data_IF_969565360352
#
_entry.id   IF_969565360352
#
_cell.length_a   1.000
_cell.length_b   1.000
_cell.length_c   1.000
_cell.angle_alpha   90.00
_cell.angle_beta   90.00
_cell.angle_gamma   90.00
#
_symmetry.space_group_name_H-M   'P 1'
#
loop_
_entity.id
_entity.type
_entity.pdbx_description
1 polymer ?
#
# COMPACT_ATOMS: atom_id res chain seq x y z
N UNK A 1 -83.63 24.45 -17.52
CA UNK A 1 -82.18 25.12 -17.85
C UNK A 1 -81.22 23.31 -17.47
N UNK A 2 -81.11 22.30 -18.18
CA UNK A 2 -81.24 21.71 -19.27
C UNK A 2 -80.19 21.72 -19.87
N UNK A 3 -78.89 21.16 -19.57
CA UNK A 3 -76.92 21.26 -20.58
C UNK A 3 -76.35 20.40 -20.39
N UNK A 4 -76.37 18.69 -20.48
CA UNK A 4 -75.42 18.08 -21.66
C UNK A 4 -74.22 18.54 -21.42
N UNK A 5 -73.67 17.14 -20.88
CA UNK A 5 -73.52 15.67 -21.80
C UNK A 5 -71.88 15.80 -22.10
N UNK A 6 -71.21 15.18 -22.28
CA UNK A 6 -70.02 14.62 -23.18
C UNK A 6 -68.44 15.02 -22.97
N UNK A 7 -67.57 14.07 -22.35
CA UNK A 7 -66.67 13.49 -23.30
C UNK A 7 -65.58 12.71 -22.60
N UNK A 8 -65.40 11.37 -21.99
CA UNK A 8 -64.65 10.99 -23.28
C UNK A 8 -63.16 10.51 -23.00
N UNK A 9 -62.66 9.71 -22.18
CA UNK A 9 -61.88 8.49 -22.28
C UNK A 9 -60.21 9.29 -22.53
N UNK A 10 -59.29 7.90 -21.64
CA UNK A 10 -57.85 7.76 -21.70
C UNK A 10 -57.34 7.95 -20.18
N UNK A 11 -57.26 6.92 -19.66
CA UNK A 11 -56.03 7.48 -18.79
C UNK A 11 -56.62 5.63 -17.69
N UNK A 12 -56.62 4.50 -18.01
CA UNK A 12 -55.25 3.72 -19.18
C UNK A 12 -54.08 3.44 -17.99
N UNK A 13 -54.06 2.21 -17.44
CA UNK A 13 -53.01 1.49 -16.90
C UNK A 13 -51.53 2.78 -15.67
N UNK A 14 -52.21 2.06 -14.42
CA UNK A 14 -51.10 2.34 -13.71
C UNK A 14 -51.39 1.37 -12.33
N UNK A 15 -51.51 0.03 -12.61
CA UNK A 15 -51.32 -0.76 -11.83
C UNK A 15 -50.58 -2.08 -11.82
N UNK A 16 -49.98 -1.82 -12.62
CA UNK A 16 -48.41 -2.60 -13.10
C UNK A 16 -46.84 -2.20 -13.35
N UNK A 17 -46.45 -1.45 -12.32
CA UNK A 17 -44.72 -1.51 -12.59
C UNK A 17 -44.19 -0.61 -11.18
N UNK A 18 -44.60 -1.92 -9.75
CA UNK A 18 -43.82 -1.54 -8.18
C UNK A 18 -43.23 -2.77 -7.76
N UNK A 19 -42.79 -3.54 -8.58
CA UNK A 19 -41.80 -4.17 -8.46
C UNK A 19 -40.04 -4.14 -9.12
N UNK A 20 -39.57 -2.72 -8.36
CA UNK A 20 -38.77 -2.36 -8.65
C UNK A 20 -37.74 -3.10 -7.76
N UNK A 21 -36.77 -4.24 -8.01
CA UNK A 21 -36.54 -5.03 -7.75
C UNK A 21 -34.81 -4.44 -6.95
N UNK A 22 -35.18 -5.11 -5.60
CA UNK A 22 -33.76 -4.94 -5.13
C UNK A 22 -32.56 -5.11 -5.98
N UNK A 23 -31.90 -4.61 -6.70
CA UNK A 23 -31.20 -4.23 -7.39
C UNK A 23 -29.77 -4.86 -6.33
N UNK A 24 -29.22 -5.73 -6.11
CA UNK A 24 -28.49 -6.78 -5.68
C UNK A 24 -27.33 -5.13 -5.99
N UNK A 25 -26.53 -4.63 -5.35
CA UNK A 25 -25.47 -3.39 -5.43
C UNK A 25 -24.91 -4.46 -5.91
N UNK A 26 -24.47 -4.25 -7.66
CA UNK A 26 -23.30 -4.57 -8.80
C UNK A 26 -22.46 -4.55 -7.56
N UNK A 27 -21.18 -5.38 -7.69
CA UNK A 27 -19.92 -5.47 -6.91
C UNK A 27 -19.26 -4.44 -7.98
N UNK A 28 -18.42 -3.67 -7.16
CA UNK A 28 -17.97 -2.61 -8.08
C UNK A 28 -16.96 -3.24 -8.81
N UNK A 29 -16.73 -2.47 -10.25
CA UNK A 29 -15.42 -3.20 -11.46
C UNK A 29 -14.66 -3.27 -11.23
N UNK A 30 -13.84 -4.33 -10.47
CA UNK A 30 -12.89 -4.33 -9.98
C UNK A 30 -11.68 -3.38 -11.49
N UNK A 31 -10.78 -2.72 -10.88
CA UNK A 31 -10.39 -1.76 -11.63
C UNK A 31 -8.83 -2.23 -12.49
N UNK A 32 -8.92 -3.75 -12.41
CA UNK A 32 -7.65 -4.31 -12.82
C UNK A 32 -7.12 -4.61 -11.57
N UNK A 33 -7.66 -4.80 -10.70
CA UNK A 33 -7.22 -5.33 -9.22
C UNK A 33 -7.98 -6.87 -8.93
N UNK A 34 -7.27 -7.97 -8.70
CA UNK A 34 -8.09 -9.21 -7.70
C UNK A 34 -8.06 -8.89 -6.32
N UNK A 35 -9.01 -9.93 -6.32
CA UNK A 35 -9.40 -9.66 -4.85
C UNK A 35 -8.88 -9.69 -3.21
N UNK A 36 -7.60 -9.63 -3.56
CA UNK A 36 -6.45 -9.47 -2.59
C UNK A 36 -5.53 -7.64 -3.03
N UNK A 37 -5.64 -7.32 -4.03
CA UNK A 37 -5.21 -5.81 -4.14
C UNK A 37 -4.58 -5.93 -5.00
N UNK A 38 -4.03 -6.69 -5.93
CA UNK A 38 -2.92 -6.87 -6.90
C UNK A 38 -3.40 -6.71 -7.89
N UNK A 39 -2.72 -5.79 -9.25
CA UNK A 39 -2.97 -5.37 -10.57
C UNK A 39 -1.67 -5.81 -11.11
N UNK A 40 -1.48 -7.11 -11.77
CA UNK A 40 0.28 -7.47 -12.10
C UNK A 40 0.04 -6.34 -13.25
N UNK A 41 -0.82 -6.08 -14.19
CA UNK A 41 -0.72 -5.69 -15.66
C UNK A 41 -0.19 -4.13 -15.15
N UNK A 42 -0.51 -3.61 -14.01
CA UNK A 42 0.20 -2.42 -13.53
C UNK A 42 1.48 -2.74 -12.82
N UNK A 43 1.71 -3.68 -12.49
CA UNK A 43 2.79 -3.57 -11.34
C UNK A 43 2.67 -2.75 -9.81
N UNK A 44 1.54 -3.40 -9.59
CA UNK A 44 0.66 -2.25 -8.60
C UNK A 44 -0.18 -3.25 -7.66
N UNK A 45 0.39 -3.03 -5.92
CA UNK A 45 -0.56 -3.63 -4.96
C UNK A 45 -0.99 -2.28 -4.42
N UNK A 46 -2.20 -2.61 -3.78
CA UNK A 46 -2.96 -1.91 -2.88
C UNK A 46 -3.90 -2.47 -2.26
N UNK A 47 -3.79 -2.82 -1.09
CA UNK A 47 -4.45 -3.31 0.00
C UNK A 47 -3.64 -3.47 1.37
N UNK A 48 -4.37 -4.28 2.28
CA UNK A 48 -3.53 -5.12 3.98
C UNK A 48 -2.66 -5.68 3.59
N UNK A 49 -1.86 -5.45 4.17
CA UNK A 49 -0.41 -5.84 4.06
C UNK A 49 -0.38 -7.81 4.34
N UNK A 50 -1.22 -7.94 5.39
CA UNK A 50 -0.92 -9.55 5.41
C UNK A 50 -1.84 -10.35 3.97
N UNK A 51 -2.68 -9.53 3.00
CA UNK A 51 -2.87 -10.12 1.63
C UNK A 51 -1.64 -9.84 0.58
N UNK A 52 -0.90 -8.73 0.94
CA UNK A 52 0.47 -9.02 0.00
C UNK A 52 1.32 -10.49 0.46
N UNK A 53 1.62 -10.32 1.95
CA UNK A 53 2.12 -11.67 2.07
C UNK A 53 1.50 -12.90 2.16
N UNK A 54 0.82 -13.74 1.28
CA UNK A 54 -0.26 -14.60 1.08
C UNK A 54 0.23 -16.07 1.80
N UNK A 55 1.59 -16.07 2.45
CA UNK A 55 1.96 -17.33 3.05
C UNK A 55 1.60 -16.98 5.00
N UNK A 56 1.47 -16.04 4.92
CA UNK A 56 1.11 -14.83 6.64
C UNK A 56 -0.65 -15.84 6.53
N UNK A 57 -0.91 -17.07 7.32
CA UNK A 57 -2.03 -17.60 7.26
C UNK A 57 -3.19 -16.53 8.21
N UNK A 58 -3.51 -16.08 8.14
CA UNK A 58 -4.86 -15.33 8.60
C UNK A 58 -4.41 -13.79 9.24
N UNK A 59 -3.44 -12.98 8.23
CA UNK A 59 -3.82 -11.87 8.37
C UNK A 59 -4.45 -10.73 8.05
N UNK A 60 -5.59 -10.13 8.73
CA UNK A 60 -5.87 -8.82 8.91
C UNK A 60 -3.96 -8.04 9.02
N UNK A 61 -3.37 -7.65 8.06
CA UNK A 61 -1.98 -7.17 8.19
C UNK A 61 -2.66 -5.54 8.75
N UNK A 62 -1.99 -5.11 9.98
CA UNK A 62 -2.08 -3.59 10.91
C UNK A 62 -1.46 -2.86 10.40
N UNK A 63 -1.42 -2.99 8.88
CA UNK A 63 -0.96 -1.75 7.80
C UNK A 63 -1.80 -2.05 6.51
N UNK A 64 -2.17 -0.94 5.83
CA UNK A 64 -2.21 -0.44 4.75
C UNK A 64 -0.82 -0.56 3.74
N UNK A 65 -0.62 -1.70 2.90
CA UNK A 65 0.31 -1.06 1.48
C UNK A 65 0.06 -0.70 0.27
N UNK A 66 0.70 0.44 -0.38
CA UNK A 66 0.37 0.88 -1.42
C UNK A 66 1.93 0.18 -2.34
N UNK A 67 2.16 -0.90 -2.89
CA UNK A 67 3.47 -0.90 -3.52
C UNK A 67 3.59 -0.99 -4.89
N UNK A 68 4.29 -0.70 -5.77
CA UNK A 68 5.02 -0.47 -6.99
C UNK A 68 5.97 -0.87 -7.56
N UNK A 69 6.17 -1.74 -8.01
CA UNK A 69 7.44 -2.61 -8.73
C UNK A 69 7.79 -2.98 -10.12
N UNK A 70 9.22 -3.38 -9.98
CA UNK A 70 9.85 -3.35 -11.66
C UNK A 70 9.62 -4.52 -12.26
N UNK A 71 9.37 -4.56 -13.59
CA UNK A 71 9.14 -6.23 -13.98
C UNK A 71 9.50 -7.41 -13.42
N UNK A 72 10.42 -7.04 -13.19
CA UNK A 72 11.47 -8.23 -13.01
C UNK A 72 11.66 -8.82 -11.81
N UNK A 73 10.57 -7.74 -10.49
CA UNK A 73 10.45 -8.38 -8.63
C UNK A 73 9.23 -9.25 -8.96
N UNK A 74 9.31 -10.18 -8.19
CA UNK A 74 8.64 -11.60 -7.52
C UNK A 74 8.45 -11.37 -5.96
N UNK A 75 7.80 -10.60 -5.44
CA UNK A 75 7.74 -11.16 -4.16
C UNK A 75 8.00 -12.19 -3.29
N UNK A 76 7.68 -13.42 -4.09
CA UNK A 76 7.61 -14.31 -3.48
C UNK A 76 9.38 -15.67 -3.49
N UNK A 77 10.27 -14.43 -4.45
CA UNK A 77 11.05 -15.26 -4.80
C UNK A 77 12.69 -14.69 -4.77
N UNK A 78 13.89 -15.54 -5.23
CA UNK A 78 15.26 -14.01 -4.80
C UNK A 78 15.13 -13.69 -6.55
N UNK A 79 15.25 -12.05 -6.21
CA UNK A 79 15.18 -11.56 -6.80
C UNK A 79 16.45 -10.63 -8.24
N UNK A 80 16.40 -10.69 -9.94
CA UNK A 80 17.06 -10.57 -10.68
C UNK A 80 18.16 -9.48 -10.03
N UNK A 81 19.02 -9.26 -10.23
CA UNK A 81 20.08 -7.78 -10.00
C UNK A 81 19.18 -7.13 -11.01
N UNK A 82 18.91 -5.68 -10.21
CA UNK A 82 18.27 -4.82 -10.78
C UNK A 82 16.44 -4.39 -10.52
N UNK A 83 15.77 -5.84 -10.06
CA UNK A 83 14.67 -5.71 -9.54
C UNK A 83 14.24 -4.60 -8.29
N UNK A 84 13.60 -4.15 -7.91
CA UNK A 84 13.52 -3.41 -7.63
C UNK A 84 11.37 -2.95 -6.89
N UNK A 85 11.02 -2.51 -5.86
CA UNK A 85 10.03 -2.32 -5.35
C UNK A 85 9.79 -0.53 -4.46
N UNK A 86 8.86 -0.05 -4.48
CA UNK A 86 8.39 0.76 -3.61
C UNK A 86 7.18 0.58 -2.70
N UNK A 87 7.36 0.38 -1.57
CA UNK A 87 6.04 0.25 -0.91
C UNK A 87 6.41 1.80 0.46
N UNK A 88 4.81 2.13 -0.33
CA UNK A 88 3.96 3.35 0.71
C UNK A 88 2.98 2.37 1.50
N UNK A 89 3.48 2.73 3.20
CA UNK A 89 2.99 2.45 4.26
C UNK A 89 1.99 3.39 5.18
N UNK A 90 1.11 2.55 5.68
CA UNK A 90 0.47 3.49 6.50
C UNK A 90 -0.09 2.43 7.70
N UNK A 91 0.03 2.60 8.97
CA UNK A 91 -0.05 2.09 10.18
C UNK A 91 -0.17 2.97 11.24
N UNK A 92 -0.40 2.32 12.26
CA UNK A 92 -1.16 2.89 13.50
C UNK A 92 -0.05 2.62 14.98
N UNK A 93 0.34 3.39 15.59
CA UNK A 93 1.08 3.05 16.96
C UNK A 93 0.85 4.43 18.43
N UNK A 94 1.01 3.70 19.40
CA UNK A 94 0.75 4.64 20.51
C UNK A 94 2.13 5.19 21.05
N UNK A 95 3.17 5.17 20.14
CA UNK A 95 4.59 5.37 20.05
C UNK A 95 5.66 5.94 18.72
N UNK A 96 6.59 6.61 18.60
CA UNK A 96 7.09 6.71 17.51
C UNK A 96 8.59 6.70 17.71
N UNK A 97 8.73 6.15 18.84
CA UNK A 97 10.64 6.15 19.41
C UNK A 97 11.56 4.81 18.12
N UNK A 98 12.14 5.57 18.14
CA UNK A 98 13.75 4.63 16.81
C UNK A 98 13.75 3.42 17.72
N UNK A 99 13.67 3.28 19.48
CA UNK A 99 13.76 1.63 19.46
C UNK A 99 12.67 0.78 19.07
N UNK A 100 11.47 1.59 19.14
CA UNK A 100 10.59 0.56 18.45
C UNK A 100 10.18 0.35 16.86
N UNK A 101 11.60 0.91 16.09
CA UNK A 101 12.10 1.12 15.01
C UNK A 101 10.42 2.04 14.65
N UNK A 102 10.44 3.53 14.72
CA UNK A 102 9.22 4.49 14.78
C UNK A 102 8.23 3.85 14.77
N UNK A 103 7.60 3.16 15.87
CA UNK A 103 6.30 2.38 15.97
C UNK A 103 6.25 1.18 15.32
N UNK A 104 6.80 0.63 14.46
CA UNK A 104 6.30 -0.32 13.39
C UNK A 104 6.45 -1.95 14.14
N UNK A 105 7.26 -1.83 15.22
CA UNK A 105 7.13 -3.04 15.98
C UNK A 105 5.96 -3.15 17.47
N UNK A 106 5.43 -1.75 17.18
CA UNK A 106 4.76 -1.51 18.69
C UNK A 106 2.97 -0.87 17.88
N UNK A 107 2.97 -1.31 16.40
CA UNK A 107 1.49 -1.27 15.67
C UNK A 107 0.21 -1.97 16.57
N UNK A 108 -0.53 -1.33 16.66
CA UNK A 108 -1.81 -1.41 16.93
C UNK A 108 -2.69 -1.91 15.61
N UNK A 109 -3.38 -3.01 15.98
CA UNK A 109 -4.19 -3.64 15.23
C UNK A 109 -5.48 -2.46 14.64
N UNK A 110 -5.62 -2.86 13.22
CA UNK A 110 -6.92 -2.06 12.68
C UNK A 110 -6.91 -3.06 11.10
N UNK A 111 -8.08 -2.73 10.30
CA UNK A 111 -8.31 -3.68 9.59
C UNK A 111 -9.67 -3.00 8.90
N UNK A 112 -10.65 -3.76 7.69
CA UNK A 112 -11.69 -2.85 7.03
C UNK A 112 -12.55 -2.34 8.14
N UNK A 113 -12.97 -3.53 8.68
CA UNK A 113 -14.12 -3.38 10.34
C UNK A 113 -13.60 -2.97 11.63
N UNK A 114 -12.14 -2.69 11.65
CA UNK A 114 -12.21 -2.07 12.86
C UNK A 114 -11.20 -0.81 12.34
N UNK A 115 -11.44 0.17 12.99
CA UNK A 115 -10.91 1.37 13.44
C UNK A 115 -9.82 1.17 14.25
N UNK A 116 -8.66 2.33 13.62
CA UNK A 116 -7.45 2.20 14.73
C UNK A 116 -7.49 3.02 15.89
N UNK A 117 -7.28 2.43 17.53
CA UNK A 117 -7.39 3.59 18.05
C UNK A 117 -5.67 3.38 18.62
N UNK A 118 -5.05 4.58 18.10
CA UNK A 118 -3.74 5.14 18.82
C UNK A 118 -3.93 6.30 18.47
N UNK A 119 -2.28 6.67 19.33
CA UNK A 119 -1.85 7.94 19.62
C UNK A 119 -1.38 8.95 17.83
N UNK A 120 -0.87 7.84 17.58
CA UNK A 120 0.12 8.13 16.31
C UNK A 120 -0.53 7.60 15.28
N UNK A 121 -0.61 8.25 13.37
CA UNK A 121 -0.56 7.76 12.48
C UNK A 121 0.73 7.74 11.73
N UNK A 122 1.28 6.96 11.17
CA UNK A 122 2.61 6.67 10.90
C UNK A 122 2.28 6.22 9.03
N UNK A 123 3.29 7.34 8.52
CA UNK A 123 3.46 6.84 6.75
C UNK A 123 5.00 6.76 6.80
N UNK A 124 5.12 5.10 6.28
CA UNK A 124 6.69 4.97 5.57
C UNK A 124 6.47 5.25 3.76
N UNK A 125 7.86 5.64 3.22
CA UNK A 125 8.06 5.44 2.29
C UNK A 125 9.29 4.50 1.87
N UNK A 126 9.24 3.65 1.42
CA UNK A 126 10.26 2.54 1.25
C UNK A 126 10.76 2.22 -0.13
N UNK A 127 11.86 2.59 -0.74
CA UNK A 127 12.44 1.87 -2.05
C UNK A 127 13.59 0.89 -1.93
N UNK A 128 13.82 -0.09 -2.32
CA UNK A 128 14.59 -1.16 -2.07
C UNK A 128 14.58 -1.80 -3.85
N UNK A 129 15.81 -2.24 -3.79
CA UNK A 129 16.65 -3.19 -5.23
C UNK A 129 17.25 -4.14 -4.41
N UNK A 130 17.62 -5.29 -5.56
CA UNK A 130 18.68 -6.13 -5.19
C UNK A 130 19.44 -5.60 -5.81
N UNK A 131 20.86 -6.13 -5.54
CA UNK A 131 22.07 -5.48 -5.96
C UNK A 131 23.38 -6.43 -6.22
N UNK A 132 22.58 -7.84 -6.52
CA UNK A 132 23.71 -8.76 -6.27
C UNK A 132 24.78 -8.90 -5.05
N UNK A 133 25.68 -9.89 -4.99
CA UNK A 133 26.59 -10.09 -3.73
C UNK A 133 27.90 -9.98 -3.92
N UNK A 134 27.71 -8.95 -4.91
CA UNK A 134 29.50 -7.96 -5.01
C UNK A 134 29.91 -6.79 -4.33
N UNK A 135 31.13 -7.22 -3.27
CA UNK A 135 31.85 -6.31 -2.35
C UNK A 135 31.99 -4.51 -3.19
N UNK A 136 32.09 -4.43 -4.02
CA UNK A 136 32.46 -3.79 -4.88
C UNK A 136 30.99 -2.87 -5.43
N UNK A 137 30.06 -3.63 -5.63
CA UNK A 137 28.23 -3.16 -6.24
C UNK A 137 28.49 -2.37 -4.54
N UNK A 138 28.28 -2.90 -3.68
CA UNK A 138 27.34 -2.36 -2.26
C UNK A 138 28.46 -1.39 -1.96
N UNK A 139 29.74 -1.55 -1.98
CA UNK A 139 30.84 -0.34 -1.79
C UNK A 139 30.09 1.45 -2.51
N UNK A 140 29.73 0.88 -3.78
CA UNK A 140 29.15 1.98 -4.67
C UNK A 140 27.73 2.59 -3.83
N UNK A 141 27.11 1.30 -3.18
CA UNK A 141 25.46 1.52 -3.12
C UNK A 141 25.83 2.81 -1.88
N UNK A 142 26.73 2.06 -0.76
CA UNK A 142 27.04 2.47 0.20
C UNK A 142 27.13 3.92 -0.14
N UNK A 143 28.04 3.85 -0.39
CA UNK A 143 28.90 6.15 -0.53
C UNK A 143 27.52 6.66 -1.41
N UNK A 144 26.67 6.13 -1.79
CA UNK A 144 25.50 6.91 -2.43
C UNK A 144 24.69 6.85 -1.57
N UNK A 145 24.74 6.72 -0.01
CA UNK A 145 23.81 6.37 0.84
C UNK A 145 22.65 5.31 1.05
N UNK A 146 22.94 4.35 0.18
CA UNK A 146 21.72 3.33 0.23
C UNK A 146 22.19 2.41 1.71
N UNK A 147 21.80 2.06 2.56
CA UNK A 147 21.99 1.13 3.22
C UNK A 147 21.16 -0.36 3.31
N UNK A 148 22.03 -1.62 3.79
CA UNK A 148 20.80 -3.23 3.74
C UNK A 148 20.10 -2.95 4.40
N UNK A 149 19.20 -3.55 3.74
CA UNK A 149 17.54 -3.56 3.63
C UNK A 149 17.53 -5.07 5.16
N UNK A 150 18.61 -5.79 5.22
CA UNK A 150 18.46 -6.80 6.68
C UNK A 150 18.58 -8.25 5.89
N UNK A 151 17.91 -7.73 4.35
CA UNK A 151 17.18 -9.16 3.65
C UNK A 151 17.79 -9.64 3.15
N UNK A 152 18.24 -11.21 4.00
CA UNK A 152 18.35 -11.94 3.00
C UNK A 152 20.57 -12.41 3.63
N UNK A 153 21.15 -13.90 3.21
CA UNK A 153 22.00 -14.11 4.27
C UNK A 153 22.44 -14.97 3.03
N UNK A 154 23.91 -14.27 2.93
CA UNK A 154 24.69 -14.96 1.58
C UNK A 154 26.36 -15.45 2.13
N UNK A 155 26.50 -15.95 1.12
CA UNK A 155 28.04 -16.78 1.77
C UNK A 155 29.08 -15.57 1.35
N UNK A 156 28.77 -14.99 0.39
CA UNK A 156 30.18 -13.50 0.43
C UNK A 156 30.02 -12.66 1.37
N UNK A 157 28.94 -12.46 2.63
CA UNK A 157 28.94 -11.87 3.36
C UNK A 157 28.50 -10.37 3.45
N UNK A 158 28.25 -10.38 2.18
CA UNK A 158 27.35 -8.72 1.34
C UNK A 158 25.79 -8.74 1.43
N UNK A 159 25.10 -7.96 1.21
CA UNK A 159 23.88 -7.55 1.28
C UNK A 159 23.68 -8.07 0.11
N UNK A 160 22.39 -8.70 -0.38
CA UNK A 160 21.68 -8.59 -1.90
C UNK A 160 20.70 -7.08 -1.93
N UNK A 161 20.60 -6.82 -0.86
CA UNK A 161 19.22 -6.05 -0.93
C UNK A 161 19.95 -5.00 -0.41
N UNK A 162 19.24 -3.69 -0.95
CA UNK A 162 19.53 -2.07 -0.46
C UNK A 162 18.43 -1.53 -0.38
N UNK A 163 18.87 -0.72 0.17
CA UNK A 163 17.31 0.89 0.47
C UNK A 163 17.84 2.00 0.19
N UNK A 164 16.98 2.27 -0.85
CA UNK A 164 17.63 4.07 -1.44
C UNK A 164 17.21 5.15 -1.19
N UNK A 165 15.78 4.83 0.02
CA UNK A 165 15.09 6.10 0.14
C UNK A 165 14.31 5.13 1.16
N UNK A 166 14.45 5.83 2.37
CA UNK A 166 13.27 5.52 3.40
C UNK A 166 12.98 7.14 4.32
N UNK A 167 11.89 6.71 4.14
CA UNK A 167 11.08 8.28 4.67
C UNK A 167 10.06 7.71 5.67
N UNK A 168 10.11 8.34 6.81
CA UNK A 168 8.87 7.71 7.65
C UNK A 168 7.99 9.31 8.14
N UNK A 169 6.80 9.74 8.30
CA UNK A 169 6.33 10.62 8.40
C UNK A 169 5.10 10.55 9.67
N UNK A 170 5.37 11.25 10.91
CA UNK A 170 4.86 10.61 12.37
C UNK A 170 3.31 11.69 11.82
N UNK A 171 2.01 11.62 12.18
CA UNK A 171 1.33 12.46 12.44
C UNK A 171 0.61 12.27 13.51
N UNK A 172 0.23 13.33 14.55
CA UNK A 172 -0.99 13.07 15.49
C UNK A 172 -2.40 12.30 15.11
N UNK A 173 -2.80 11.30 15.55
CA UNK A 173 -4.02 10.31 14.52
C UNK A 173 -5.45 10.96 15.26
N UNK A 174 -5.63 12.11 15.67
CA UNK A 174 -6.75 12.58 16.55
C UNK A 174 -7.09 13.91 15.41
N UNK A 175 -5.67 14.64 15.12
CA UNK A 175 -6.20 15.95 14.41
C UNK A 175 -5.71 15.61 13.00
N UNK A 176 -4.81 15.09 12.88
CA UNK A 176 -4.17 14.73 11.37
C UNK A 176 -2.95 15.69 11.34
N UNK A 177 -2.49 16.64 12.23
CA UNK A 177 -1.34 16.99 12.18
C UNK A 177 -0.14 16.17 12.26
N UNK A 178 1.02 17.15 11.26
CA UNK A 178 2.18 16.31 11.40
C UNK A 178 3.09 17.01 12.42
N UNK A 179 3.58 15.82 12.76
CA UNK A 179 4.61 15.74 13.74
C UNK A 179 5.88 15.82 13.76
N UNK A 180 6.08 14.68 13.19
CA UNK A 180 7.73 14.58 12.62
C UNK A 180 7.96 14.05 11.40
N UNK A 181 9.24 13.96 11.02
CA UNK A 181 9.19 13.15 9.48
C UNK A 181 10.88 12.98 9.64
N UNK A 182 11.55 11.76 9.65
CA UNK A 182 12.47 11.14 9.53
C UNK A 182 13.13 10.54 7.97
N UNK A 183 14.27 11.22 7.78
CA UNK A 183 15.00 10.47 6.58
C UNK A 183 15.73 9.44 6.92
N UNK A 184 15.78 7.80 6.85
CA UNK A 184 16.44 7.37 7.24
C UNK A 184 17.88 6.89 6.27
N UNK A 185 17.82 7.67 5.03
CA UNK A 185 18.98 7.65 4.04
C UNK A 185 19.64 8.85 4.44
N UNK A 186 20.28 8.93 5.59
CA UNK A 186 21.20 10.25 6.12
C UNK A 186 21.93 10.67 4.95
N UNK A 187 22.85 10.41 3.57
CA UNK A 187 22.85 10.80 2.69
C UNK A 187 22.44 10.40 1.13
N UNK A 188 21.76 12.11 0.26
CA UNK A 188 20.91 11.93 -0.92
C UNK A 188 21.77 11.00 -1.63
N UNK A 189 21.17 9.47 -2.37
CA UNK A 189 21.41 9.10 -3.64
C UNK A 189 22.15 10.31 -4.83
N UNK A 190 23.40 10.29 -4.76
CA UNK A 190 24.07 11.50 -5.48
C UNK A 190 24.42 10.89 -6.50
N UNK A 191 22.89 10.41 -7.82
CA UNK A 191 23.20 9.85 -9.12
C UNK A 191 22.67 8.26 -9.29
N UNK A 192 22.74 7.72 -8.38
CA UNK A 192 22.78 6.34 -8.08
C UNK A 192 21.40 5.98 -7.96
N UNK A 193 20.33 6.07 -8.60
CA UNK A 193 19.01 5.67 -8.21
C UNK A 193 17.77 6.65 -8.31
N UNK A 194 18.48 7.32 -9.45
CA UNK A 194 17.49 8.58 -9.99
C UNK A 194 16.24 8.06 -9.86
N UNK A 195 15.07 9.04 -9.13
CA UNK A 195 13.71 8.43 -9.14
C UNK A 195 13.17 8.41 -10.71
N UNK A 196 12.83 7.61 -10.70
CA UNK A 196 12.48 7.06 -12.39
C UNK A 196 11.08 7.36 -12.71
N UNK A 197 11.03 8.78 -12.56
CA UNK A 197 10.40 9.69 -13.30
C UNK A 197 10.69 11.01 -14.04
#
# INVERSE_FOLDING_TARGET
MKGKIVALCIAGMFLLAGLAGMAAAKKPDNRGFDEFGYNDHARLFNGWYGHYDRDIEGGTGDSWLLMKWSKDWDPMTDQPIGAWCTNHFTWYSDDYEEETWFGWDTRVAWNEETSPEADYKVKEFLKVMKVSDDEQAWERYAQGGAYSAGWGTYESGVPKYVVFQDTITVYDAQTGEKIATYDLCETSPKGLGNPIF
#
